data_IF_336802354563
#
_entry.id   IF_336802354563
#
_cell.length_a   1.000
_cell.length_b   1.000
_cell.length_c   1.000
_cell.angle_alpha   90.00
_cell.angle_beta   90.00
_cell.angle_gamma   90.00
#
_symmetry.space_group_name_H-M   'P 1'
#
loop_
_entity.id
_entity.type
_entity.pdbx_description
1 polymer ?
#
# COMPACT_ATOMS: atom_id res chain seq x y z
N UNK A 1 -10.54 2.92 10.96
CA UNK A 1 -9.48 3.25 10.17
C UNK A 1 -8.08 3.50 10.77
N UNK A 2 -7.00 3.08 10.30
CA UNK A 2 -5.46 3.09 10.28
C UNK A 2 -4.73 3.70 9.61
N UNK A 3 -3.89 5.50 9.78
CA UNK A 3 -3.41 5.73 9.06
C UNK A 3 -2.11 5.11 8.65
N UNK A 4 -1.64 5.22 7.99
CA UNK A 4 -0.29 4.17 6.99
C UNK A 4 0.69 5.40 6.61
N UNK A 5 1.19 6.39 7.64
CA UNK A 5 2.27 7.24 7.64
C UNK A 5 3.41 6.68 6.39
N UNK A 6 3.91 5.45 7.00
CA UNK A 6 5.20 4.63 6.19
C UNK A 6 4.95 4.90 4.78
N UNK A 7 3.57 4.47 4.21
CA UNK A 7 3.10 4.31 2.80
C UNK A 7 2.84 5.78 2.11
N UNK A 8 2.70 7.06 2.98
CA UNK A 8 2.52 8.16 3.01
C UNK A 8 3.99 8.52 2.55
N UNK A 9 4.96 8.81 3.14
CA UNK A 9 6.02 8.99 3.21
C UNK A 9 6.75 8.40 1.27
N UNK A 10 6.82 7.58 1.15
CA UNK A 10 7.06 6.88 -0.18
C UNK A 10 6.44 7.54 -1.18
N UNK A 11 5.50 7.90 -1.16
CA UNK A 11 4.19 8.49 -2.32
C UNK A 11 4.61 9.98 -2.16
N UNK A 12 5.10 10.38 -0.94
CA UNK A 12 5.20 12.09 -0.81
C UNK A 12 6.43 12.66 -1.81
N UNK A 13 6.81 13.84 -2.24
CA UNK A 13 7.61 13.82 -3.22
C UNK A 13 7.85 13.40 -4.71
N UNK A 14 7.17 12.11 -4.64
CA UNK A 14 7.45 11.17 -6.03
C UNK A 14 6.52 11.38 -6.68
N UNK A 15 6.86 11.03 -8.20
CA UNK A 15 5.92 10.92 -9.31
C UNK A 15 5.28 9.92 -9.48
N UNK A 16 4.02 9.45 -9.07
CA UNK A 16 3.51 7.92 -8.86
C UNK A 16 3.66 7.31 -10.27
N UNK A 17 4.10 6.33 -10.32
CA UNK A 17 4.52 5.40 -11.09
C UNK A 17 4.44 4.25 -10.76
N UNK A 18 4.87 2.75 -11.35
CA UNK A 18 4.62 1.54 -10.98
C UNK A 18 5.37 0.99 -9.87
N UNK A 19 6.67 1.51 -10.38
CA UNK A 19 7.67 1.19 -9.35
C UNK A 19 7.16 1.78 -7.93
N UNK A 20 6.83 3.01 -7.71
CA UNK A 20 6.84 3.74 -6.63
C UNK A 20 5.35 2.29 -6.00
N UNK A 21 4.71 2.10 -6.56
CA UNK A 21 3.31 1.61 -6.55
C UNK A 21 4.05 0.49 -5.73
N UNK A 22 4.31 -0.54 -6.36
CA UNK A 22 5.47 -1.66 -5.93
C UNK A 22 5.71 -1.27 -4.54
N UNK A 23 6.75 -0.22 -4.53
CA UNK A 23 7.30 0.34 -3.29
C UNK A 23 6.82 0.61 -1.78
N UNK A 24 5.61 0.43 -2.25
CA UNK A 24 4.51 0.71 -1.40
C UNK A 24 4.08 -0.79 -0.81
N UNK A 25 4.39 -1.84 -1.13
CA UNK A 25 4.08 -3.14 -0.52
C UNK A 25 5.03 -3.81 0.95
N UNK A 26 6.46 -3.14 0.77
CA UNK A 26 7.23 -3.40 1.77
C UNK A 26 6.35 -2.82 3.28
N UNK A 27 6.45 -1.33 3.31
CA UNK A 27 5.95 -0.54 4.06
C UNK A 27 4.69 -1.05 4.97
N UNK A 28 3.63 -1.66 3.74
CA UNK A 28 2.23 -1.89 4.13
C UNK A 28 2.31 -3.59 5.01
N UNK A 29 3.39 -4.17 4.37
CA UNK A 29 3.82 -5.62 4.85
C UNK A 29 3.70 -5.49 6.30
N UNK A 30 5.23 -4.96 6.78
CA UNK A 30 5.36 -4.50 7.94
C UNK A 30 4.64 -4.11 8.94
N UNK A 31 3.28 -3.01 8.54
CA UNK A 31 2.74 -2.53 9.49
C UNK A 31 1.43 -3.07 9.59
N UNK A 32 0.87 -4.57 9.15
CA UNK A 32 0.21 -5.33 9.03
C UNK A 32 0.68 -6.28 10.21
N UNK A 33 2.14 -6.59 10.03
CA UNK A 33 2.82 -7.80 11.01
C UNK A 33 2.39 -7.40 12.37
N UNK A 34 3.45 -5.39 12.38
CA UNK A 34 3.36 -4.72 13.56
C UNK A 34 2.14 -5.16 14.50
N UNK A 35 1.24 -5.10 13.85
CA UNK A 35 -0.63 -4.45 14.16
C UNK A 35 -1.46 -5.39 14.29
N UNK A 36 -1.08 -6.80 13.22
CA UNK A 36 -1.70 -8.05 13.53
C UNK A 36 -1.04 -9.15 13.30
N UNK A 37 0.51 -9.05 13.42
CA UNK A 37 0.93 -10.73 13.00
C UNK A 37 0.73 -11.46 13.93
N UNK A 38 0.38 -11.29 15.46
CA UNK A 38 0.00 -12.39 16.37
C UNK A 38 -1.43 -13.06 16.05
N UNK A 39 -2.11 -12.50 14.91
CA UNK A 39 -2.94 -13.09 15.07
C UNK A 39 -3.39 -13.97 13.53
N UNK A 40 -3.69 -15.64 13.72
CA UNK A 40 -4.25 -16.51 12.57
C UNK A 40 -4.44 -15.69 11.01
N UNK A 41 -5.26 -14.54 11.70
CA UNK A 41 -5.77 -13.79 10.23
C UNK A 41 -5.10 -13.09 9.13
N UNK A 42 -3.68 -12.63 9.87
CA UNK A 42 -3.08 -11.79 9.29
C UNK A 42 -2.24 -12.50 7.96
N UNK A 43 -2.10 -13.61 7.95
CA UNK A 43 -1.29 -14.37 6.84
C UNK A 43 -1.74 -14.38 5.75
N UNK A 44 -3.46 -14.40 5.48
CA UNK A 44 -4.52 -14.49 4.41
C UNK A 44 -4.89 -12.66 3.89
N UNK A 45 -5.05 -11.95 5.58
CA UNK A 45 -5.49 -10.46 4.82
C UNK A 45 -4.12 -9.57 4.72
N UNK A 46 -2.87 -9.85 5.02
CA UNK A 46 -1.68 -9.24 4.65
C UNK A 46 -1.51 -9.38 2.96
N UNK A 47 -1.88 -10.24 2.16
CA UNK A 47 -1.45 -10.22 0.90
C UNK A 47 -3.25 -9.17 0.24
N UNK A 48 -3.68 -9.51 0.87
CA UNK A 48 -5.53 -8.73 0.43
C UNK A 48 -5.20 -7.37 0.52
N UNK A 49 -4.97 -6.95 1.65
CA UNK A 49 -4.59 -5.64 1.85
C UNK A 49 -3.60 -4.80 1.03
N UNK A 50 -2.77 -5.40 0.47
CA UNK A 50 -1.67 -5.50 -0.34
C UNK A 50 -2.44 -4.75 -1.83
N UNK A 51 -2.90 -5.86 -1.94
CA UNK A 51 -3.67 -5.75 -3.24
C UNK A 51 -4.26 -5.01 -4.19
N UNK A 52 -5.61 -4.47 -2.32
CA UNK A 52 -6.16 -3.22 -2.45
C UNK A 52 -5.71 -2.40 -2.62
N UNK A 53 -4.21 -1.78 -1.98
CA UNK A 53 -3.60 -0.78 -1.87
C UNK A 53 -3.11 -0.05 -3.18
N UNK A 54 -2.80 -1.34 -3.87
CA UNK A 54 -1.93 -1.14 -4.96
C UNK A 54 -3.29 -1.23 -6.22
N UNK A 55 -4.07 -1.45 -6.23
CA UNK A 55 -5.65 -1.63 -7.13
C UNK A 55 -5.71 0.04 -6.75
N UNK A 56 -6.16 0.85 -5.46
CA UNK A 56 -6.12 1.94 -5.44
C UNK A 56 -5.21 3.43 -6.26
N UNK A 57 -4.12 2.58 -5.57
CA UNK A 57 -2.70 3.66 -6.14
C UNK A 57 -2.60 3.64 -8.16
N UNK A 58 -3.14 2.33 -8.65
CA UNK A 58 -3.36 2.07 -9.55
C UNK A 58 -4.09 3.01 -10.58
N UNK A 59 -5.35 2.99 -10.03
CA UNK A 59 -6.24 3.60 -10.47
C UNK A 59 -6.43 5.07 -10.42
N UNK A 60 -5.70 5.31 -9.32
CA UNK A 60 -5.32 7.06 -9.15
C UNK A 60 -4.63 7.51 -10.47
N UNK A 61 -3.78 6.17 -10.46
CA UNK A 61 -2.39 7.09 -11.45
C UNK A 61 -2.73 6.78 -13.09
N UNK A 62 -3.97 6.32 -13.25
CA UNK A 62 -4.31 5.66 -14.44
C UNK A 62 -5.56 7.21 -14.72
N UNK A 63 -6.00 7.73 -13.45
CA UNK A 63 -6.99 8.89 -13.46
C UNK A 63 -5.72 10.41 -13.62
N UNK A 64 -4.83 10.56 -13.23
CA UNK A 64 -3.79 11.56 -12.92
C UNK A 64 -3.21 11.42 -14.79
N UNK A 65 -3.05 10.14 -15.08
CA UNK A 65 -2.72 10.49 -16.50
C UNK A 65 -3.83 10.56 -17.73
N UNK A 66 -4.64 10.28 -17.03
CA UNK A 66 -5.70 10.71 -18.55
C UNK A 66 -6.55 12.65 -18.54
N UNK A 67 -6.17 13.41 -17.49
CA UNK A 67 -6.01 14.19 -17.51
C UNK A 67 -4.99 15.26 -18.07
#
# INVERSE_FOLDING_TARGET
>A
PQRIKAVEEVLLKQKLSKDIIAAVQQPLSQKIEDEIGGRWSAEYKKPVFIDICQDALNDIWQQARKK
#
